data_IF_088122353626
#
_entry.id   IF_088122353626
#
_cell.length_a   1.000
_cell.length_b   1.000
_cell.length_c   1.000
_cell.angle_alpha   90.00
_cell.angle_beta   90.00
_cell.angle_gamma   90.00
#
_symmetry.space_group_name_H-M   'P 1'
#
loop_
_entity.id
_entity.type
_entity.pdbx_description
1 polymer ?
#
# COMPACT_ATOMS: atom_id res chain seq x y z
N UNK A 1 -54.58 -6.74 31.26
CA UNK A 1 -53.29 -7.64 31.18
C UNK A 1 -53.23 -7.79 30.01
N UNK A 2 -51.86 -7.34 29.64
CA UNK A 2 -51.34 -7.09 27.82
C UNK A 2 -51.28 -8.83 27.37
N UNK A 3 -51.46 -8.98 25.46
CA UNK A 3 -51.77 -10.15 25.54
C UNK A 3 -50.32 -10.65 25.25
N UNK A 4 -50.79 -12.07 25.63
CA UNK A 4 -49.01 -13.05 25.84
C UNK A 4 -48.36 -12.42 27.15
N UNK A 5 -49.23 -11.72 27.84
CA UNK A 5 -48.49 -11.54 29.40
C UNK A 5 -49.21 -12.69 30.31
N UNK A 6 -48.68 -13.44 31.28
CA UNK A 6 -49.86 -14.46 32.06
C UNK A 6 -49.11 -14.39 33.48
N UNK A 7 -50.14 -14.34 34.57
CA UNK A 7 -49.81 -14.26 35.89
C UNK A 7 -50.21 -15.98 36.26
N UNK A 8 -48.99 -16.55 36.89
CA UNK A 8 -49.02 -18.05 37.25
C UNK A 8 -48.57 -17.69 39.13
N UNK A 9 -49.62 -17.57 39.91
CA UNK A 9 -49.20 -17.43 41.24
C UNK A 9 -48.58 -15.95 41.65
N UNK A 10 -48.66 -14.75 40.82
CA UNK A 10 -47.85 -14.32 41.33
C UNK A 10 -46.70 -13.64 40.46
N UNK A 11 -46.44 -14.91 40.26
CA UNK A 11 -45.29 -14.80 38.92
C UNK A 11 -45.04 -14.63 37.68
N UNK A 12 -45.11 -13.26 36.81
CA UNK A 12 -45.49 -13.10 34.88
C UNK A 12 -44.24 -13.95 34.43
N UNK A 13 -45.24 -14.80 33.20
CA UNK A 13 -44.43 -14.89 32.39
C UNK A 13 -45.01 -14.27 30.98
N UNK A 14 -43.76 -14.42 29.62
CA UNK A 14 -44.37 -13.83 28.45
C UNK A 14 -44.36 -15.01 27.71
N UNK A 15 -45.55 -15.29 27.05
CA UNK A 15 -46.09 -16.34 26.13
C UNK A 15 -46.44 -15.64 24.86
N UNK A 16 -45.52 -15.99 24.30
CA UNK A 16 -45.51 -15.22 22.57
C UNK A 16 -45.32 -16.48 21.56
N UNK A 17 -46.10 -16.33 20.17
CA UNK A 17 -45.20 -16.99 19.11
C UNK A 17 -44.33 -16.42 18.28
N UNK A 18 -43.15 -17.07 17.59
CA UNK A 18 -42.27 -16.45 17.32
C UNK A 18 -41.82 -17.34 16.32
N UNK A 19 -41.76 -17.29 14.64
CA UNK A 19 -41.43 -18.42 13.91
C UNK A 19 -41.91 -19.30 13.77
N UNK A 20 -43.57 -19.32 14.11
CA UNK A 20 -44.50 -20.63 14.21
C UNK A 20 -44.00 -21.58 15.60
N UNK A 21 -43.08 -20.71 16.48
CA UNK A 21 -42.65 -21.67 17.43
C UNK A 21 -42.78 -20.91 18.70
N UNK A 22 -43.76 -21.47 19.86
CA UNK A 22 -43.96 -20.34 21.25
C UNK A 22 -42.98 -20.57 22.33
N UNK A 23 -43.04 -19.41 22.19
CA UNK A 23 -41.77 -19.28 23.05
C UNK A 23 -42.18 -18.37 24.69
N UNK A 24 -42.14 -19.10 25.59
CA UNK A 24 -42.26 -18.80 27.14
C UNK A 24 -40.91 -18.32 27.94
N UNK A 25 -41.11 -17.36 29.01
CA UNK A 25 -40.27 -16.42 29.42
C UNK A 25 -40.46 -16.36 30.77
N UNK A 26 -39.60 -16.47 31.75
CA UNK A 26 -40.00 -16.09 33.03
C UNK A 26 -39.63 -14.35 33.51
N UNK A 27 -40.15 -13.62 34.12
CA UNK A 27 -39.68 -12.38 34.12
C UNK A 27 -39.82 -12.40 35.68
N UNK A 28 -40.57 -12.53 36.55
CA UNK A 28 -40.55 -12.24 37.76
C UNK A 28 -41.95 -11.64 38.61
N UNK A 29 -42.08 -11.36 39.30
CA UNK A 29 -42.76 -11.02 40.57
C UNK A 29 -43.70 -9.39 40.04
N UNK A 30 -42.91 -8.46 39.11
CA UNK A 30 -43.36 -7.07 38.27
C UNK A 30 -44.36 -7.30 37.37
N UNK A 31 -45.53 -7.25 37.17
CA UNK A 31 -46.52 -6.95 36.60
C UNK A 31 -45.83 -5.84 35.16
N UNK A 32 -45.51 -4.78 35.56
CA UNK A 32 -45.28 -3.72 34.63
C UNK A 32 -43.80 -3.84 33.82
N UNK A 33 -43.06 -4.62 34.52
CA UNK A 33 -41.58 -5.26 33.99
C UNK A 33 -42.23 -6.27 33.03
N UNK A 34 -43.04 -6.96 33.29
CA UNK A 34 -43.19 -7.79 32.17
C UNK A 34 -44.18 -7.68 30.88
N UNK A 35 -44.81 -6.58 30.89
CA UNK A 35 -45.76 -5.71 30.23
C UNK A 35 -44.29 -5.10 29.13
N UNK A 36 -43.51 -4.17 29.81
CA UNK A 36 -42.74 -3.37 29.27
C UNK A 36 -41.83 -4.40 27.91
N UNK A 37 -41.41 -5.65 29.02
CA UNK A 37 -40.64 -6.56 28.28
C UNK A 37 -41.02 -7.07 27.19
N UNK A 38 -42.61 -7.28 27.15
CA UNK A 38 -43.28 -7.71 26.06
C UNK A 38 -43.65 -6.87 24.79
N UNK A 39 -43.56 -5.54 25.02
CA UNK A 39 -43.70 -4.63 23.99
C UNK A 39 -42.05 -4.52 23.31
N UNK A 40 -41.41 -4.57 24.15
CA UNK A 40 -39.69 -4.05 23.60
C UNK A 40 -39.87 -5.26 22.41
N UNK A 41 -40.31 -6.77 23.01
CA UNK A 41 -40.01 -7.67 22.22
C UNK A 41 -40.58 -8.18 20.33
N UNK A 42 -42.18 -7.03 21.06
CA UNK A 42 -43.00 -7.04 19.45
C UNK A 42 -42.25 -5.73 18.98
N UNK A 43 -41.74 -5.15 19.30
CA UNK A 43 -40.71 -3.56 18.50
C UNK A 43 -39.78 -5.16 18.05
N UNK A 44 -39.02 -5.50 18.45
CA UNK A 44 -38.00 -6.33 17.85
C UNK A 44 -38.40 -6.91 16.62
N UNK A 45 -39.62 -7.85 17.19
CA UNK A 45 -40.27 -8.61 16.08
C UNK A 45 -40.14 -7.75 14.60
N UNK A 46 -41.21 -6.58 15.20
CA UNK A 46 -41.53 -5.79 14.21
C UNK A 46 -40.34 -5.55 13.09
N UNK A 47 -39.34 -5.07 13.69
CA UNK A 47 -38.31 -4.06 13.26
C UNK A 47 -37.04 -5.23 12.42
N UNK A 48 -37.67 -7.01 12.57
CA UNK A 48 -37.07 -7.47 11.91
C UNK A 48 -35.77 -8.20 13.29
N UNK A 49 -35.35 -7.52 13.70
CA UNK A 49 -34.43 -7.49 14.63
C UNK A 49 -34.00 -8.71 16.04
N UNK A 50 -35.85 -9.25 15.87
CA UNK A 50 -35.56 -10.37 16.73
C UNK A 50 -35.21 -11.74 16.40
N UNK A 51 -34.31 -12.12 15.26
CA UNK A 51 -33.48 -12.64 14.54
C UNK A 51 -32.25 -13.33 15.31
N UNK A 52 -32.05 -12.36 16.50
CA UNK A 52 -30.36 -12.87 17.24
C UNK A 52 -31.11 -14.10 18.09
N UNK A 53 -31.75 -15.41 17.49
CA UNK A 53 -31.43 -16.40 17.52
C UNK A 53 -29.53 -16.29 17.82
N UNK A 54 -29.40 -17.27 18.72
CA UNK A 54 -27.96 -17.36 19.03
C UNK A 54 -27.81 -18.33 17.71
N UNK A 55 -27.14 -17.92 17.01
CA UNK A 55 -26.58 -18.70 15.97
C UNK A 55 -25.35 -19.53 16.78
N UNK A 56 -25.90 -21.03 16.94
CA UNK A 56 -25.14 -21.73 17.44
C UNK A 56 -23.63 -21.79 16.88
N UNK A 57 -22.73 -20.89 17.66
CA UNK A 57 -21.70 -20.78 17.13
C UNK A 57 -21.14 -21.94 17.06
N UNK A 58 -20.50 -22.15 15.86
CA UNK A 58 -19.72 -23.27 15.76
C UNK A 58 -18.29 -23.27 15.97
N UNK A 59 -17.86 -23.70 17.39
CA UNK A 59 -16.97 -23.69 18.47
C UNK A 59 -16.04 -23.85 17.08
N UNK A 60 -14.94 -23.60 16.54
CA UNK A 60 -14.09 -24.09 15.87
C UNK A 60 -12.50 -23.17 16.36
N UNK A 61 -11.85 -24.48 16.26
CA UNK A 61 -10.03 -23.48 16.66
C UNK A 61 -9.20 -23.21 15.27
N UNK A 62 -8.62 -22.37 15.81
CA UNK A 62 -7.99 -21.49 14.75
C UNK A 62 -7.20 -22.80 13.74
N UNK A 63 -6.83 -23.87 13.69
CA UNK A 63 -5.60 -24.93 12.99
C UNK A 63 -7.07 -25.24 11.94
N UNK A 64 -8.55 -25.81 12.44
CA UNK A 64 -9.50 -26.17 11.25
C UNK A 64 -9.66 -25.01 10.47
N UNK A 65 -10.09 -23.86 11.52
CA UNK A 65 -10.54 -22.80 10.65
C UNK A 65 -9.69 -22.35 9.16
N UNK A 66 -8.30 -22.28 9.98
CA UNK A 66 -7.59 -22.15 9.13
C UNK A 66 -7.25 -22.93 7.91
N UNK A 67 -7.71 -24.13 7.75
CA UNK A 67 -7.42 -25.51 6.68
C UNK A 67 -8.71 -24.92 6.19
N UNK A 68 -10.35 -24.49 6.33
CA UNK A 68 -11.10 -24.26 5.39
C UNK A 68 -10.82 -22.97 4.73
N UNK A 69 -9.80 -21.90 5.77
CA UNK A 69 -9.58 -20.89 4.61
C UNK A 69 -9.02 -21.11 3.34
N UNK A 70 -7.86 -21.77 4.06
CA UNK A 70 -6.72 -22.64 2.89
C UNK A 70 -7.63 -22.66 1.49
N UNK A 71 -8.66 -23.75 1.89
CA UNK A 71 -8.80 -24.68 0.62
C UNK A 71 -10.15 -23.97 0.03
N UNK A 72 -10.99 -22.73 1.03
CA UNK A 72 -12.15 -22.04 0.11
C UNK A 72 -11.89 -21.04 -0.46
N UNK A 73 -10.82 -19.93 -0.29
CA UNK A 73 -10.27 -18.88 -0.77
C UNK A 73 -8.73 -18.98 -0.58
N UNK A 74 -8.17 -19.11 0.33
CA UNK A 74 -6.80 -19.10 0.59
C UNK A 74 -6.04 -19.13 -0.73
N UNK A 75 -5.96 -20.59 -1.10
CA UNK A 75 -5.27 -20.89 -2.27
C UNK A 75 -6.00 -20.02 -3.92
N UNK A 76 -6.78 -19.94 -3.97
CA UNK A 76 -7.30 -18.86 -5.05
C UNK A 76 -7.23 -17.39 -5.15
N UNK A 77 -6.42 -16.70 -4.21
CA UNK A 77 -5.48 -15.78 -3.72
C UNK A 77 -3.96 -15.59 -4.58
N UNK A 78 -3.63 -14.54 -5.41
CA UNK A 78 -2.22 -14.31 -6.22
C UNK A 78 -1.12 -14.64 -5.00
N UNK A 79 -1.36 -14.10 -4.24
CA UNK A 79 -0.27 -14.00 -3.30
C UNK A 79 -0.07 -15.25 -2.28
N UNK A 80 -1.10 -16.02 -2.34
CA UNK A 80 -0.75 -17.61 -2.17
C UNK A 80 0.32 -18.55 -2.04
N UNK A 81 0.66 -19.05 -2.80
CA UNK A 81 2.20 -19.42 -3.11
C UNK A 81 3.45 -18.78 -2.73
N UNK A 82 3.17 -17.85 -2.53
CA UNK A 82 4.67 -16.72 -2.20
C UNK A 82 4.46 -16.01 -0.72
N UNK A 83 3.55 -16.00 -0.09
CA UNK A 83 3.65 -14.94 1.24
C UNK A 83 2.42 -15.72 2.27
N UNK A 84 1.49 -15.64 1.79
CA UNK A 84 0.18 -15.78 2.71
C UNK A 84 0.35 -17.13 3.35
N UNK A 85 0.48 -18.69 2.47
CA UNK A 85 1.47 -19.69 2.92
C UNK A 85 1.75 -19.72 4.04
N UNK A 86 3.12 -19.01 3.72
CA UNK A 86 4.41 -18.84 5.14
C UNK A 86 3.74 -18.31 6.18
N UNK A 87 2.62 -16.99 6.30
CA UNK A 87 2.05 -15.98 7.18
C UNK A 87 1.39 -17.15 7.99
N UNK A 88 0.32 -18.39 7.49
CA UNK A 88 -0.25 -19.11 8.10
C UNK A 88 0.24 -20.04 8.80
N UNK A 89 1.42 -20.85 8.62
CA UNK A 89 2.31 -21.23 9.04
C UNK A 89 2.65 -20.75 10.31
N UNK A 90 3.20 -19.73 10.27
CA UNK A 90 3.45 -18.67 12.02
C UNK A 90 1.68 -18.65 12.32
N UNK A 91 0.96 -18.27 12.19
CA UNK A 91 -0.15 -18.29 12.79
C UNK A 91 -0.47 -19.05 13.47
N UNK A 92 -0.78 -20.43 12.80
CA UNK A 92 -0.92 -21.69 13.03
C UNK A 92 -0.12 -22.28 14.29
N UNK A 93 1.32 -21.76 14.54
CA UNK A 93 1.85 -22.30 15.28
C UNK A 93 1.51 -21.41 16.61
N UNK A 94 1.23 -20.02 16.26
CA UNK A 94 0.92 -19.27 17.65
C UNK A 94 -0.83 -19.59 18.40
N UNK A 95 -1.31 -19.03 17.41
CA UNK A 95 -2.72 -19.32 17.46
C UNK A 95 -3.94 -21.21 17.48
N UNK A 96 -3.62 -21.88 16.92
CA UNK A 96 -3.80 -22.78 16.81
C UNK A 96 -4.96 -23.94 17.66
N UNK A 97 -4.09 -23.76 18.70
CA UNK A 97 -4.41 -24.22 19.75
C UNK A 97 -6.03 -23.50 20.37
N UNK A 98 -6.11 -22.38 20.12
CA UNK A 98 -7.18 -21.92 20.56
C UNK A 98 -8.19 -21.56 19.58
N UNK A 99 -9.50 -21.83 20.12
CA UNK A 99 -10.93 -21.48 19.68
C UNK A 99 -10.68 -19.56 19.14
N UNK A 100 -12.01 -19.68 17.71
CA UNK A 100 -11.77 -18.51 17.11
C UNK A 100 -12.58 -17.56 18.23
N UNK A 101 -13.47 -17.61 18.82
CA UNK A 101 -13.99 -16.85 20.19
C UNK A 101 -13.18 -16.65 21.22
N UNK A 102 -12.16 -17.36 22.11
CA UNK A 102 -11.06 -16.98 22.84
C UNK A 102 -9.72 -16.12 21.94
N UNK A 103 -9.71 -15.68 20.83
CA UNK A 103 -8.81 -15.23 19.53
C UNK A 103 -9.43 -13.60 19.91
N UNK A 104 -8.81 -13.16 21.20
CA UNK A 104 -9.65 -11.44 21.55
C UNK A 104 -8.87 -10.47 21.17
N UNK A 105 -8.95 -9.30 20.78
CA UNK A 105 -7.79 -8.28 20.53
C UNK A 105 -6.45 -8.69 21.15
N UNK A 106 -6.46 -8.20 22.91
CA UNK A 106 -5.36 -8.44 23.60
C UNK A 106 -4.62 -10.00 23.02
N UNK A 107 -5.19 -10.83 23.01
CA UNK A 107 -4.43 -12.30 22.34
C UNK A 107 -3.63 -11.63 20.83
N UNK A 108 -3.53 -11.08 20.05
CA UNK A 108 -3.35 -10.29 18.50
C UNK A 108 -2.28 -9.59 18.99
N UNK A 109 -2.55 -8.80 20.12
CA UNK A 109 -1.64 -7.69 20.52
C UNK A 109 -0.36 -8.65 21.35
N UNK A 110 -0.45 -10.13 22.13
CA UNK A 110 0.28 -10.33 22.68
C UNK A 110 0.92 -11.54 21.39
N UNK A 111 0.78 -11.58 20.38
CA UNK A 111 1.54 -12.20 19.18
C UNK A 111 2.29 -11.17 18.50
N UNK A 112 1.66 -9.96 17.99
CA UNK A 112 2.76 -8.95 17.82
C UNK A 112 3.93 -8.43 18.34
N UNK A 113 3.97 -8.67 19.91
CA UNK A 113 4.59 -8.44 21.03
C UNK A 113 6.01 -9.65 20.96
N UNK A 114 5.81 -11.16 20.80
CA UNK A 114 6.39 -12.54 20.35
C UNK A 114 7.15 -11.78 19.60
N UNK A 115 6.35 -11.60 17.75
CA UNK A 115 6.87 -11.64 16.77
C UNK A 115 8.20 -10.33 16.49
N UNK A 116 8.20 -9.54 17.68
CA UNK A 116 8.98 -8.89 17.30
C UNK A 116 10.35 -9.30 18.37
N UNK A 117 10.06 -9.94 19.56
CA UNK A 117 11.18 -10.93 20.17
C UNK A 117 11.62 -11.94 19.34
N UNK A 118 11.03 -12.61 18.64
CA UNK A 118 11.97 -13.47 17.50
C UNK A 118 12.29 -13.44 16.12
N UNK A 119 13.62 -14.16 16.30
CA UNK A 119 14.43 -13.58 14.96
C UNK A 119 14.45 -14.48 14.15
N UNK A 120 14.18 -13.75 12.90
CA UNK A 120 14.17 -14.16 11.34
C UNK A 120 15.24 -15.89 11.29
N UNK A 121 14.39 -16.28 10.31
CA UNK A 121 16.11 -17.08 9.67
C UNK A 121 17.36 -16.40 9.73
N UNK A 122 17.31 -14.93 9.24
CA UNK A 122 18.72 -14.32 8.96
C UNK A 122 19.08 -14.13 10.19
N UNK A 123 18.80 -14.50 11.49
CA UNK A 123 19.00 -14.16 12.65
C UNK A 123 18.73 -12.21 13.10
N UNK A 124 17.67 -12.22 12.12
CA UNK A 124 17.19 -10.46 12.42
C UNK A 124 15.84 -10.04 13.15
N UNK A 125 15.63 -9.20 13.59
CA UNK A 125 14.22 -9.31 14.27
C UNK A 125 13.29 -9.38 13.50
N UNK A 126 12.06 -9.59 13.49
CA UNK A 126 10.82 -9.41 12.52
C UNK A 126 10.97 -7.24 12.08
N UNK A 127 10.73 -7.24 11.33
CA UNK A 127 10.45 -5.87 10.91
C UNK A 127 9.10 -5.22 10.90
N UNK A 128 8.62 -4.14 11.12
CA UNK A 128 7.30 -3.76 11.20
C UNK A 128 6.43 -4.23 9.96
N UNK A 129 6.92 -3.84 8.84
CA UNK A 129 6.41 -4.29 7.57
C UNK A 129 5.79 -5.41 7.88
N UNK A 130 6.98 -6.16 7.98
CA UNK A 130 6.97 -7.67 7.96
C UNK A 130 5.49 -8.29 9.29
N UNK A 131 5.52 -8.18 10.38
CA UNK A 131 4.46 -8.56 11.28
C UNK A 131 3.12 -7.46 10.59
N UNK A 132 3.35 -6.63 10.33
CA UNK A 132 1.72 -5.71 9.86
C UNK A 132 1.35 -6.84 8.84
N UNK A 133 2.06 -7.25 7.90
CA UNK A 133 1.44 -8.25 6.78
C UNK A 133 0.57 -9.53 7.24
N UNK A 134 2.14 -10.62 8.21
CA UNK A 134 1.27 -11.22 8.96
C UNK A 134 -0.11 -10.89 9.96
N UNK A 135 -0.66 -9.68 10.36
CA UNK A 135 -1.43 -9.19 10.67
C UNK A 135 -2.91 -8.93 9.78
N UNK A 136 -2.60 -8.66 8.81
CA UNK A 136 -3.42 -8.26 7.65
C UNK A 136 -3.49 -9.34 6.66
N UNK A 137 -3.15 -10.63 7.07
CA UNK A 137 -3.27 -11.95 6.83
C UNK A 137 -4.09 -12.59 8.18
N UNK A 138 -4.21 -12.42 9.22
CA UNK A 138 -4.88 -12.51 10.18
C UNK A 138 -6.14 -12.33 10.35
N UNK A 139 -5.92 -10.47 9.87
CA UNK A 139 -7.49 -9.41 9.62
C UNK A 139 -8.42 -10.02 8.32
N UNK A 140 -7.77 -10.76 7.42
CA UNK A 140 -8.62 -11.19 6.36
C UNK A 140 -9.35 -12.83 6.95
N UNK A 141 -8.71 -13.35 7.37
CA UNK A 141 -9.18 -14.77 7.89
C UNK A 141 -10.16 -14.33 9.16
N UNK A 142 -10.01 -13.64 9.91
CA UNK A 142 -11.42 -13.14 11.14
C UNK A 142 -12.14 -12.72 9.94
N UNK A 143 -12.17 -11.97 8.97
CA UNK A 143 -13.19 -10.89 8.06
C UNK A 143 -14.18 -12.62 7.48
N UNK A 144 -13.42 -13.66 6.98
CA UNK A 144 -14.28 -14.81 6.22
C UNK A 144 -14.53 -15.19 7.34
N UNK A 145 -13.91 -15.46 8.40
CA UNK A 145 -14.69 -16.07 9.77
C UNK A 145 -16.14 -15.85 10.14
N UNK A 146 -16.01 -14.32 10.10
CA UNK A 146 -17.44 -13.60 10.26
C UNK A 146 -18.16 -13.98 9.02
N UNK A 147 -17.43 -13.48 7.96
CA UNK A 147 -18.94 -13.67 6.76
C UNK A 147 -19.33 -15.33 7.07
N UNK A 148 -18.37 -16.56 7.31
CA UNK A 148 -18.69 -17.24 7.20
C UNK A 148 -19.32 -18.44 8.74
N UNK A 149 -20.17 -17.23 9.63
CA UNK A 149 -20.90 -17.52 10.44
C UNK A 149 -19.50 -18.75 11.94
N UNK A 150 -18.31 -18.46 11.45
CA UNK A 150 -17.70 -19.18 12.40
C UNK A 150 -17.18 -17.86 13.91
N UNK A 151 -17.18 -16.74 13.68
CA UNK A 151 -16.74 -15.58 14.50
C UNK A 151 -17.86 -14.50 14.51
N UNK A 152 -18.03 -14.11 15.84
CA UNK A 152 -19.19 -13.02 16.14
C UNK A 152 -18.84 -11.25 15.45
N UNK A 153 -17.04 -11.47 15.89
CA UNK A 153 -15.99 -10.25 15.39
C UNK A 153 -14.93 -10.26 15.01
N UNK A 154 -14.25 -9.12 14.53
CA UNK A 154 -13.19 -9.43 13.90
C UNK A 154 -11.84 -9.03 14.60
N UNK A 155 -11.39 -9.84 15.85
CA UNK A 155 -10.54 -8.71 16.52
C UNK A 155 -9.24 -8.09 16.01
N UNK A 156 -9.07 -8.39 14.98
CA UNK A 156 -7.51 -7.68 14.08
C UNK A 156 -8.24 -6.16 14.01
N UNK A 157 -9.30 -6.12 13.87
CA UNK A 157 -9.79 -4.65 13.36
C UNK A 157 -9.50 -3.60 14.32
N UNK A 158 -9.53 -3.94 16.06
CA UNK A 158 -9.05 -3.49 17.10
C UNK A 158 -7.78 -3.17 17.56
N UNK A 159 -6.73 -4.06 16.25
CA UNK A 159 -5.50 -3.82 16.95
C UNK A 159 -4.99 -2.88 15.94
N UNK A 160 -4.07 -1.75 16.59
CA UNK A 160 -3.47 -1.05 15.81
C UNK A 160 -2.12 -1.57 15.37
N UNK A 161 -1.85 -1.63 13.97
CA UNK A 161 -0.52 -1.76 13.10
C UNK A 161 0.63 -0.65 13.74
N UNK A 162 1.97 -1.56 13.02
CA UNK A 162 3.23 -0.98 13.63
C UNK A 162 2.86 0.18 12.51
N UNK A 163 3.62 1.29 12.79
CA UNK A 163 4.28 2.00 12.33
C UNK A 163 5.16 1.83 11.18
N UNK A 164 5.30 2.06 10.03
CA UNK A 164 6.28 1.40 8.79
C UNK A 164 6.70 3.20 8.76
N UNK A 165 8.04 2.67 8.76
CA UNK A 165 8.85 3.71 7.65
C UNK A 165 9.29 3.05 6.43
N UNK A 166 8.26 3.17 5.38
CA UNK A 166 8.54 3.00 4.00
C UNK A 166 8.96 4.65 3.39
N UNK A 167 9.91 5.32 3.84
CA UNK A 167 10.53 6.89 3.24
C UNK A 167 11.74 6.73 2.49
N UNK A 168 12.60 5.33 2.43
CA UNK A 168 13.70 5.15 1.41
C UNK A 168 13.17 5.52 -0.10
N UNK A 169 13.84 6.47 -0.27
CA UNK A 169 13.96 7.15 -2.15
C UNK A 169 15.60 6.77 -1.90
N UNK A 170 16.28 5.53 -2.06
CA UNK A 170 17.53 5.18 -2.96
C UNK A 170 17.19 5.41 -4.39
N UNK A 171 18.04 6.32 -5.09
CA UNK A 171 18.28 6.79 -6.51
C UNK A 171 19.45 6.43 -6.94
N UNK A 172 20.39 6.32 -7.80
CA UNK A 172 21.83 6.27 -8.49
C UNK A 172 22.23 7.64 -8.97
N UNK A 173 22.92 8.46 -8.36
CA UNK A 173 23.97 9.17 -9.15
C UNK A 173 24.35 8.93 -10.45
N UNK A 174 24.58 10.02 -10.90
CA UNK A 174 24.67 9.43 -12.82
C UNK A 174 26.47 9.05 -12.70
N UNK A 175 27.29 9.29 -11.77
CA UNK A 175 28.34 8.30 -11.35
C UNK A 175 28.57 6.89 -10.97
N UNK A 176 27.39 6.82 -10.15
CA UNK A 176 26.98 5.26 -9.87
C UNK A 176 26.44 4.35 -11.02
N UNK A 177 25.48 5.27 -11.87
CA UNK A 177 24.73 4.65 -13.06
C UNK A 177 26.06 4.06 -13.97
N UNK A 178 26.94 5.15 -14.27
CA UNK A 178 27.72 4.54 -14.97
C UNK A 178 28.70 3.32 -14.49
N UNK A 179 29.24 3.22 -13.52
CA UNK A 179 29.92 2.27 -12.96
C UNK A 179 28.75 0.93 -12.78
N UNK A 180 27.59 1.04 -12.42
CA UNK A 180 26.96 0.09 -13.19
C UNK A 180 26.78 -0.67 -13.68
N UNK A 181 27.04 -0.02 -15.17
CA UNK A 181 26.43 0.21 -17.11
C UNK A 181 27.71 -0.51 -17.26
N UNK A 182 28.77 -0.11 -16.46
CA UNK A 182 30.30 -0.44 -17.24
C UNK A 182 30.88 -2.22 -16.59
N UNK A 183 29.98 -2.54 -15.43
CA UNK A 183 29.65 -4.08 -15.10
C UNK A 183 28.80 -4.61 -15.32
N UNK A 184 28.07 -4.60 -16.15
CA UNK A 184 26.98 -4.85 -16.74
C UNK A 184 26.96 -5.80 -18.20
N UNK A 185 27.03 -7.11 -18.30
CA UNK A 185 27.28 -7.43 -19.79
C UNK A 185 26.00 -7.22 -20.18
N UNK A 186 26.28 -7.13 -22.09
CA UNK A 186 25.46 -5.79 -22.70
C UNK A 186 23.60 -6.60 -22.62
N UNK A 187 23.11 -7.64 -22.27
CA UNK A 187 21.72 -8.14 -21.92
C UNK A 187 21.22 -7.30 -20.78
N UNK A 188 22.61 -7.23 -19.71
CA UNK A 188 21.35 -6.76 -18.45
C UNK A 188 21.90 -5.03 -18.55
N UNK A 189 22.96 -4.64 -19.41
CA UNK A 189 22.76 -2.98 -19.69
C UNK A 189 21.89 -2.64 -20.24
N UNK A 190 21.11 -3.71 -21.34
CA UNK A 190 19.90 -2.95 -22.10
C UNK A 190 18.85 -2.99 -21.03
N UNK A 191 18.86 -3.97 -19.88
CA UNK A 191 17.44 -3.90 -18.93
C UNK A 191 17.64 -3.12 -18.42
N UNK A 192 18.67 -2.22 -17.75
CA UNK A 192 19.00 -1.44 -16.45
C UNK A 192 18.61 -0.11 -17.55
N UNK A 193 19.84 -0.01 -18.86
CA UNK A 193 19.02 1.58 -19.13
C UNK A 193 17.46 1.65 -19.63
N UNK A 194 16.86 0.21 -20.35
CA UNK A 194 15.58 0.57 -20.71
C UNK A 194 15.05 0.93 -19.04
N UNK A 195 14.95 0.14 -17.92
CA UNK A 195 14.36 0.62 -16.51
C UNK A 195 14.75 1.46 -16.26
N UNK A 196 15.94 2.78 -15.68
CA UNK A 196 16.13 4.15 -15.83
C UNK A 196 15.09 4.74 -16.96
N UNK A 197 15.07 4.69 -18.28
CA UNK A 197 14.57 5.24 -19.40
C UNK A 197 12.93 5.44 -19.62
N UNK A 198 12.38 4.42 -18.95
CA UNK A 198 10.72 4.08 -18.87
C UNK A 198 9.92 4.45 -17.50
N UNK A 199 10.65 3.84 -16.22
CA UNK A 199 10.41 3.74 -15.13
C UNK A 199 9.88 2.18 -14.73
N UNK A 200 9.63 1.83 -15.79
CA UNK A 200 9.03 0.41 -15.46
C UNK A 200 9.41 -0.84 -14.91
N UNK A 201 8.42 -1.35 -14.31
CA UNK A 201 8.70 -2.40 -12.99
C UNK A 201 9.08 -3.62 -13.48
N UNK A 202 10.04 -4.16 -12.38
CA UNK A 202 10.90 -5.56 -12.98
C UNK A 202 10.20 -6.41 -13.78
N UNK A 203 8.67 -6.94 -13.77
CA UNK A 203 7.92 -7.70 -13.71
C UNK A 203 7.61 -7.52 -15.24
N UNK A 204 7.18 -6.09 -15.38
CA UNK A 204 6.55 -5.55 -16.55
C UNK A 204 7.98 -5.32 -17.47
N UNK A 205 9.47 -5.16 -17.73
CA UNK A 205 10.16 -5.16 -18.55
C UNK A 205 10.68 -7.03 -18.29
N UNK A 206 11.07 -7.82 -17.46
CA UNK A 206 10.90 -8.91 -17.83
C UNK A 206 9.88 -9.83 -18.60
N UNK A 207 8.52 -9.33 -18.71
CA UNK A 207 7.43 -9.98 -19.19
C UNK A 207 7.82 -9.53 -20.74
N UNK A 208 8.24 -8.32 -21.04
CA UNK A 208 8.31 -7.44 -22.26
C UNK A 208 8.36 -8.01 -23.42
N UNK A 209 6.72 -8.40 -24.16
CA UNK A 209 7.06 -8.64 -25.58
C UNK A 209 7.41 -7.96 -27.16
N UNK A 210 7.64 -8.15 -27.85
CA UNK A 210 7.90 -7.68 -29.23
C UNK A 210 6.65 -7.07 -29.37
N UNK A 211 5.21 -7.69 -29.58
CA UNK A 211 3.76 -6.99 -30.16
C UNK A 211 3.74 -6.00 -29.54
N UNK A 212 4.04 -6.29 -27.83
CA UNK A 212 3.48 -4.76 -26.87
C UNK A 212 4.33 -3.08 -27.07
N UNK A 213 5.11 -3.65 -28.23
CA UNK A 213 6.05 -2.03 -28.76
C UNK A 213 5.76 -2.02 -29.63
N UNK A 214 5.31 -0.88 -29.96
CA UNK A 214 4.82 0.11 -31.21
C UNK A 214 6.05 1.12 -31.27
N UNK A 215 7.17 1.04 -31.98
CA UNK A 215 8.33 1.73 -32.08
C UNK A 215 7.90 3.05 -33.59
N UNK A 216 7.07 2.96 -33.62
CA UNK A 216 6.50 4.13 -34.90
C UNK A 216 6.07 4.93 -33.89
N UNK A 217 4.97 5.08 -33.06
CA UNK A 217 4.24 5.69 -32.22
C UNK A 217 5.42 5.71 -30.59
N UNK A 218 6.24 5.73 -30.95
CA UNK A 218 7.14 5.04 -29.84
C UNK A 218 7.02 5.23 -28.34
N UNK A 219 5.97 3.89 -28.36
CA UNK A 219 5.28 3.83 -26.73
C UNK A 219 5.44 1.78 -26.62
N UNK A 220 5.51 1.32 -25.01
CA UNK A 220 4.85 0.08 -24.90
C UNK A 220 3.49 -0.31 -24.61
N UNK A 221 2.68 -0.54 -24.54
CA UNK A 221 1.55 -1.06 -24.17
C UNK A 221 1.27 -2.08 -23.45
N UNK A 222 1.81 -2.04 -21.86
CA UNK A 222 1.74 -2.74 -20.78
C UNK A 222 0.01 -3.66 -20.79
N UNK A 223 -0.40 -4.60 -20.69
CA UNK A 223 -1.45 -5.18 -21.01
C UNK A 223 -1.59 -6.20 -19.23
N UNK A 224 -2.59 -5.70 -18.31
CA UNK A 224 -3.03 -6.43 -17.22
C UNK A 224 -1.64 -6.08 -16.38
N UNK A 225 -1.70 -5.04 -15.92
CA UNK A 225 -0.51 -4.44 -14.83
C UNK A 225 -0.70 -5.10 -13.34
N UNK A 226 -0.10 -4.89 -12.75
CA UNK A 226 -0.34 -5.83 -11.22
C UNK A 226 -2.10 -5.11 -10.55
N UNK A 227 -2.62 -4.28 -11.23
CA UNK A 227 -3.22 -2.76 -11.01
C UNK A 227 -4.74 -3.60 -11.62
N UNK A 228 -4.63 -4.23 -13.04
CA UNK A 228 -5.78 -4.74 -13.66
C UNK A 228 -5.72 -3.90 -15.12
N UNK A 229 -4.87 -2.27 -15.10
CA UNK A 229 -5.25 -1.65 -15.81
C UNK A 229 -4.33 -1.84 -17.08
N UNK A 230 -4.58 -1.30 -18.29
CA UNK A 230 -3.95 -1.44 -19.37
C UNK A 230 -3.07 -0.18 -19.15
N UNK A 231 -1.79 -0.06 -19.45
CA UNK A 231 -0.86 1.78 -19.66
C UNK A 231 -0.17 1.76 -20.79
N UNK A 232 0.12 2.69 -21.08
CA UNK A 232 0.86 3.22 -22.44
C UNK A 232 2.63 4.17 -21.96
N UNK A 233 3.67 2.84 -21.88
CA UNK A 233 4.80 4.07 -21.26
C UNK A 233 5.24 4.57 -22.09
N UNK A 234 5.75 5.42 -22.38
CA UNK A 234 6.37 6.54 -23.81
C UNK A 234 8.09 5.90 -23.60
N UNK A 235 8.46 5.83 -24.95
CA UNK A 235 9.64 5.70 -25.19
C UNK A 235 10.71 6.39 -25.38
N UNK A 236 11.91 7.46 -24.60
CA UNK A 236 12.68 8.09 -25.45
C UNK A 236 13.33 7.60 -26.52
N UNK A 237 14.30 8.32 -26.79
CA UNK A 237 15.23 7.64 -27.70
C UNK A 237 16.06 6.74 -27.69
N UNK A 238 16.22 7.18 -26.59
CA UNK A 238 17.52 5.75 -26.05
C UNK A 238 16.42 4.49 -25.78
N UNK A 239 15.78 4.91 -24.88
CA UNK A 239 14.76 3.46 -25.21
C UNK A 239 14.67 2.80 -25.88
N UNK A 240 14.28 3.54 -27.03
CA UNK A 240 14.04 2.91 -28.39
C UNK A 240 14.82 1.91 -29.21
N UNK A 241 16.07 3.08 -29.40
CA UNK A 241 17.00 2.27 -29.92
C UNK A 241 17.22 1.43 -29.52
N UNK A 242 17.64 1.48 -28.02
CA UNK A 242 18.46 -0.27 -27.25
C UNK A 242 17.63 -1.37 -27.23
N UNK A 243 15.91 -1.19 -27.36
CA UNK A 243 15.36 -2.29 -27.75
C UNK A 243 15.34 -2.38 -29.12
N UNK A 244 15.35 -1.98 -30.05
CA UNK A 244 15.45 -1.86 -31.54
C UNK A 244 17.02 -2.72 -31.89
N UNK A 245 17.40 -2.41 -30.90
CA UNK A 245 18.89 -3.08 -30.79
C UNK A 245 19.04 -4.93 -30.59
N UNK A 246 18.19 -4.78 -30.06
CA UNK A 246 17.91 -6.58 -29.41
C UNK A 246 17.59 -7.77 -30.32
N UNK A 247 18.65 -8.69 -30.36
CA UNK A 247 18.04 -9.74 -31.74
C UNK A 247 16.79 -10.49 -31.45
N UNK A 248 15.72 -10.26 -32.09
CA UNK A 248 14.86 -11.23 -32.06
C UNK A 248 15.07 -12.71 -31.83
N UNK A 249 14.88 -13.16 -31.22
CA UNK A 249 14.97 -14.59 -30.75
C UNK A 249 13.58 -15.37 -31.62
N UNK A 250 14.14 -15.76 -32.69
CA UNK A 250 12.98 -17.18 -33.39
C UNK A 250 12.03 -17.76 -32.69
N UNK A 251 12.01 -18.20 -31.89
CA UNK A 251 11.09 -19.31 -30.57
C UNK A 251 10.56 -18.54 -29.61
N UNK A 252 10.69 -16.83 -29.42
CA UNK A 252 10.90 -16.13 -27.54
C UNK A 252 9.36 -15.15 -28.54
N UNK A 253 8.25 -15.10 -27.87
CA UNK A 253 7.45 -13.31 -27.94
C UNK A 253 8.16 -12.18 -27.19
N UNK A 254 9.40 -13.05 -26.28
CA UNK A 254 9.66 -11.60 -25.27
C UNK A 254 11.08 -11.18 -25.69
N UNK A 255 11.27 -10.09 -25.24
CA UNK A 255 12.60 -9.29 -25.99
C UNK A 255 13.61 -9.51 -25.31
N UNK A 256 13.09 -9.76 -24.05
CA UNK A 256 14.44 -9.81 -22.62
C UNK A 256 14.13 -11.54 -23.13
N UNK A 257 15.16 -12.35 -23.88
CA UNK A 257 14.60 -14.04 -22.98
C UNK A 257 16.13 -14.19 -23.41
N UNK A 258 16.54 -15.60 -22.64
CA UNK A 258 17.79 -16.41 -22.97
C UNK A 258 18.05 -16.81 -24.26
N UNK A 259 19.25 -17.35 -24.25
CA UNK A 259 19.76 -18.73 -25.71
C UNK A 259 18.55 -19.60 -26.28
N UNK A 260 17.91 -19.84 -25.03
CA UNK A 260 16.81 -20.77 -25.17
C UNK A 260 15.23 -20.43 -25.72
N UNK A 261 15.15 -18.97 -25.48
CA UNK A 261 13.84 -18.44 -25.64
C UNK A 261 12.88 -18.20 -24.50
N UNK A 262 13.53 -18.96 -23.23
CA UNK A 262 12.88 -18.44 -21.69
C UNK A 262 13.11 -16.98 -21.22
N UNK A 263 12.06 -16.40 -20.08
CA UNK A 263 12.43 -15.24 -19.67
C UNK A 263 13.44 -15.22 -19.02
N UNK A 264 14.38 -14.50 -19.50
CA UNK A 264 15.60 -13.75 -18.98
C UNK A 264 15.65 -13.99 -17.28
N UNK A 265 15.99 -14.11 -16.64
CA UNK A 265 16.51 -14.09 -14.95
C UNK A 265 17.51 -13.02 -14.77
N UNK A 266 17.25 -12.04 -14.81
CA UNK A 266 18.72 -11.30 -14.43
C UNK A 266 19.11 -10.50 -13.22
N UNK A 267 18.35 -11.66 -12.08
CA UNK A 267 18.46 -11.27 -10.58
C UNK A 267 20.05 -11.82 -9.85
N UNK A 268 20.63 -12.37 -10.45
CA UNK A 268 22.32 -12.99 -9.50
C UNK A 268 23.32 -11.89 -10.91
N UNK A 269 23.28 -11.75 -11.85
CA UNK A 269 24.07 -11.37 -12.98
C UNK A 269 23.78 -9.40 -12.27
N UNK A 270 22.81 -9.12 -11.76
CA UNK A 270 22.14 -7.87 -11.37
C UNK A 270 22.36 -7.22 -9.85
N UNK A 271 23.04 -8.77 -9.24
CA UNK A 271 23.73 -8.44 -7.85
C UNK A 271 25.15 -8.92 -7.78
N UNK A 272 25.82 -9.11 -8.67
CA UNK A 272 27.09 -9.46 -9.54
C UNK A 272 27.61 -8.14 -10.06
N UNK A 273 26.76 -7.43 -10.81
CA UNK A 273 27.50 -6.21 -11.33
C UNK A 273 27.13 -4.94 -10.32
N UNK A 274 26.13 -4.94 -8.92
CA UNK A 274 26.10 -4.43 -8.37
C UNK A 274 27.44 -4.50 -7.48
N UNK A 275 27.20 -5.41 -6.91
CA UNK A 275 29.08 -5.72 -6.24
C UNK A 275 30.05 -5.51 -6.43
N UNK A 276 30.45 -5.89 -7.79
CA UNK A 276 31.41 -5.29 -8.71
C UNK A 276 31.40 -3.93 -9.23
N UNK A 277 30.33 -3.39 -8.98
CA UNK A 277 30.38 -1.54 -9.19
C UNK A 277 30.69 -1.27 -7.74
N UNK A 278 30.55 -1.62 -6.68
CA UNK A 278 30.90 -1.20 -4.85
C UNK A 278 29.54 -0.72 -4.77
N UNK A 279 28.49 -1.04 -5.29
CA UNK A 279 26.72 0.14 -5.21
C UNK A 279 26.52 -1.25 -4.32
N UNK A 280 26.31 -0.54 -2.81
CA UNK A 280 25.69 -1.31 -1.64
C UNK A 280 24.40 -0.67 -1.59
N UNK A 281 23.55 -1.08 -0.92
CA UNK A 281 21.95 -1.08 -0.59
C UNK A 281 21.32 -0.58 -1.64
N UNK A 282 21.44 -1.18 -2.87
CA UNK A 282 20.50 -0.76 -3.90
C UNK A 282 19.71 -2.12 -4.78
N UNK A 283 18.36 -1.97 -5.12
CA UNK A 283 17.56 -3.07 -5.16
C UNK A 283 17.42 -2.48 -6.84
N UNK A 284 17.21 -3.66 -7.50
CA UNK A 284 15.99 -3.40 -8.86
C UNK A 284 15.12 -2.33 -9.00
N UNK A 285 14.43 -2.62 -8.02
CA UNK A 285 12.95 -1.61 -8.10
C UNK A 285 13.82 -0.36 -8.08
N UNK A 286 15.42 0.15 -7.42
CA UNK A 286 15.39 1.50 -7.26
C UNK A 286 16.03 2.03 -8.39
N UNK A 287 16.06 1.45 -9.51
CA UNK A 287 15.92 2.27 -10.87
C UNK A 287 14.55 2.97 -10.93
N UNK A 288 13.77 2.86 -10.63
CA UNK A 288 12.61 3.05 -11.15
C UNK A 288 12.35 4.11 -10.09
N UNK A 289 12.73 4.18 -8.99
CA UNK A 289 13.28 5.13 -8.58
C UNK A 289 14.10 6.07 -8.66
N UNK A 290 15.41 5.84 -9.45
CA UNK A 290 15.89 6.52 -9.95
C UNK A 290 15.64 7.21 -11.37
N UNK A 291 14.50 6.74 -11.95
CA UNK A 291 13.96 7.40 -13.24
C UNK A 291 12.79 8.48 -12.89
N UNK A 292 12.35 8.06 -11.49
CA UNK A 292 11.28 9.00 -11.03
C UNK A 292 12.36 10.37 -10.25
N UNK A 293 13.24 10.28 -9.58
CA UNK A 293 14.45 10.93 -8.90
C UNK A 293 14.78 12.30 -10.33
N UNK A 294 14.89 11.92 -11.72
CA UNK A 294 15.27 11.64 -13.08
C UNK A 294 14.47 13.11 -13.16
N UNK A 295 13.17 12.69 -13.43
CA UNK A 295 12.32 13.38 -13.82
C UNK A 295 12.00 14.73 -12.97
N UNK A 296 11.93 14.06 -11.43
CA UNK A 296 11.67 15.31 -11.11
C UNK A 296 12.97 16.49 -10.52
N UNK A 297 14.01 16.15 -10.88
CA UNK A 297 15.08 16.78 -10.82
C UNK A 297 15.11 17.63 -11.97
N UNK A 298 14.73 16.91 -13.44
CA UNK A 298 14.53 17.51 -14.60
C UNK A 298 13.38 18.59 -14.37
N UNK A 299 12.50 18.90 -13.56
CA UNK A 299 11.46 19.55 -13.31
C UNK A 299 9.99 18.78 -14.36
N UNK A 300 10.20 17.70 -13.90
CA UNK A 300 8.77 16.74 -14.59
C UNK A 300 8.05 17.18 -13.34
N UNK A 301 6.60 18.11 -13.40
CA UNK A 301 5.38 17.78 -12.24
C UNK A 301 5.30 16.19 -12.13
N UNK A 302 4.99 16.26 -10.51
CA UNK A 302 4.20 14.98 -10.05
C UNK A 302 3.48 14.27 -10.26
N UNK A 303 2.46 15.07 -11.65
CA UNK A 303 1.01 13.91 -11.71
C UNK A 303 1.50 13.77 -13.11
N UNK A 304 2.69 14.23 -13.79
CA UNK A 304 2.97 13.37 -15.35
C UNK A 304 4.50 12.47 -14.17
N UNK A 305 5.46 12.73 -13.68
CA UNK A 305 5.44 11.45 -13.06
C UNK A 305 4.80 10.18 -12.72
N UNK A 306 3.63 10.93 -11.74
CA UNK A 306 2.78 9.82 -11.84
C UNK A 306 2.44 8.49 -13.06
N UNK A 307 1.71 9.07 -13.68
CA UNK A 307 0.69 8.98 -14.62
C UNK A 307 2.23 8.30 -15.71
N UNK A 308 3.27 8.39 -16.26
CA UNK A 308 4.86 7.92 -16.48
C UNK A 308 4.72 6.58 -15.89
N UNK A 309 4.44 6.83 -14.48
CA UNK A 309 5.26 5.72 -13.73
C UNK A 309 4.21 4.40 -13.34
N UNK A 310 2.46 5.02 -14.00
CA UNK A 310 1.76 4.47 -13.48
C UNK A 310 1.16 3.86 -12.31
N UNK A 311 1.21 5.09 -11.29
CA UNK A 311 1.07 5.13 -9.78
C UNK A 311 -0.53 6.13 -9.08
N UNK A 312 -0.97 4.38 -8.51
CA UNK A 312 -2.33 4.96 -8.27
C UNK A 312 -2.67 5.87 -7.45
N UNK A 313 -2.07 6.54 -6.69
CA UNK A 313 -2.07 7.79 -6.18
C UNK A 313 -0.75 8.63 -6.02
N UNK A 314 -0.99 10.17 -5.85
CA UNK A 314 -0.10 11.10 -5.31
C UNK A 314 1.12 10.37 -4.36
N UNK A 315 0.53 10.06 -3.31
CA UNK A 315 1.20 10.00 -1.81
C UNK A 315 2.42 8.98 -2.73
N UNK A 316 2.25 8.15 -3.98
CA UNK A 316 3.32 7.68 -3.76
C UNK A 316 4.73 8.17 -4.83
N UNK A 317 4.57 9.24 -5.44
CA UNK A 317 5.37 10.35 -6.16
C UNK A 317 5.65 11.42 -5.27
N UNK A 318 4.91 11.67 -4.24
CA UNK A 318 5.39 12.85 -3.15
C UNK A 318 6.46 12.65 -2.63
N UNK A 319 7.70 11.38 -2.61
CA UNK A 319 8.51 10.89 -1.85
C UNK A 319 9.67 11.83 -2.91
N UNK A 320 9.19 12.21 -4.36
CA UNK A 320 10.38 12.99 -5.15
C UNK A 320 10.11 14.46 -4.79
N UNK A 321 8.95 15.09 -4.28
CA UNK A 321 9.02 16.58 -4.42
C UNK A 321 10.26 17.57 -3.67
N UNK A 322 10.71 16.70 -2.92
CA UNK A 322 12.11 17.47 -2.49
C UNK A 322 13.00 17.57 -3.41
N UNK A 323 13.17 16.99 -3.96
CA UNK A 323 13.89 16.79 -5.47
C UNK A 323 13.66 17.92 -6.55
N UNK A 324 12.72 18.99 -6.24
CA UNK A 324 12.12 19.35 -7.86
C UNK A 324 12.03 21.55 -6.87
N UNK A 325 13.24 21.01 -6.12
CA UNK A 325 13.21 22.53 -5.02
C UNK A 325 14.06 23.30 -5.83
N UNK A 326 14.87 23.38 -6.72
CA UNK A 326 15.45 23.88 -7.69
C UNK A 326 14.78 24.63 -9.09
N UNK A 327 13.09 24.19 -9.15
CA UNK A 327 12.35 23.90 -10.01
C UNK A 327 11.04 25.29 -9.01
N UNK A 328 11.40 25.13 -7.87
CA UNK A 328 10.22 26.24 -7.40
C UNK A 328 11.25 27.57 -7.32
N UNK A 329 12.31 27.53 -6.67
CA UNK A 329 12.70 28.98 -7.41
C UNK A 329 12.87 29.56 -8.69
N UNK A 330 12.91 28.99 -10.00
CA UNK A 330 12.82 28.96 -11.60
C UNK A 330 11.30 29.50 -11.96
N UNK A 331 10.14 29.18 -11.16
CA UNK A 331 8.83 29.00 -11.52
C UNK A 331 8.58 30.51 -10.13
N UNK A 332 9.15 30.62 -9.54
CA UNK A 332 8.70 31.96 -8.88
C UNK A 332 9.72 32.99 -9.57
N UNK A 333 10.95 32.56 -10.48
CA UNK A 333 11.26 33.73 -11.47
C UNK A 333 10.86 33.65 -12.88
N UNK A 334 9.39 32.94 -12.75
CA UNK A 334 8.80 33.14 -13.87
C UNK A 334 7.70 34.35 -13.86
N UNK A 335 7.25 34.76 -12.46
CA UNK A 335 6.13 35.91 -12.01
C UNK A 335 7.47 37.15 -12.07
N UNK A 336 8.51 37.15 -12.05
CA UNK A 336 9.60 38.29 -12.50
C UNK A 336 9.08 38.69 -13.67
N UNK A 337 9.28 37.59 -15.10
CA UNK A 337 9.53 38.42 -16.08
C UNK A 337 7.58 38.86 -16.52
N UNK A 338 6.74 37.77 -16.15
CA UNK A 338 5.30 38.24 -16.48
C UNK A 338 4.88 39.31 -16.02
N UNK A 339 5.55 40.16 -14.37
CA UNK A 339 5.65 41.08 -13.72
C UNK A 339 5.93 42.27 -14.46
N UNK A 340 7.66 42.25 -15.00
CA UNK A 340 7.78 43.25 -15.50
C UNK A 340 7.37 43.66 -17.28
N UNK A 341 6.58 42.41 -17.65
CA UNK A 341 5.82 42.77 -19.04
C UNK A 341 4.45 44.01 -18.56
N UNK A 342 4.25 43.11 -17.17
CA UNK A 342 3.04 44.15 -16.70
C UNK A 342 3.51 45.41 -16.93
N UNK A 343 4.25 45.81 -16.07
CA UNK A 343 4.95 47.22 -15.74
C UNK A 343 4.97 47.81 -17.09
N UNK A 344 5.84 47.10 -17.86
CA UNK A 344 6.28 47.62 -19.03
C UNK A 344 5.25 48.23 -19.88
N UNK A 345 3.94 47.37 -20.08
CA UNK A 345 2.70 47.98 -20.75
C UNK A 345 1.74 49.39 -19.93
N UNK A 346 1.83 49.73 -18.82
CA UNK A 346 1.74 50.18 -17.77
C UNK A 346 2.51 51.54 -17.91
N UNK A 347 3.57 51.91 -18.84
CA UNK A 347 4.24 53.28 -18.77
C UNK A 347 4.08 53.81 -19.44
N UNK A 348 2.91 54.59 -20.30
CA UNK A 348 2.99 55.88 -21.06
C UNK A 348 1.89 56.59 -20.66
N UNK A 349 2.57 57.52 -19.49
CA UNK A 349 2.27 58.40 -18.52
C UNK A 349 3.09 58.89 -17.56
N UNK A 350 3.64 60.22 -18.31
CA UNK A 350 4.54 61.23 -17.59
C UNK A 350 5.32 60.72 -16.23
N UNK A 351 6.40 61.44 -16.89
CA UNK A 351 7.72 61.22 -15.73
C UNK A 351 7.80 61.09 -14.42
N UNK A 352 7.84 59.92 -13.76
CA UNK A 352 8.87 61.06 -12.11
C UNK A 352 9.32 59.70 -11.81
N UNK A 353 10.99 60.03 -12.54
CA UNK A 353 12.04 59.15 -12.08
C UNK A 353 12.48 59.82 -10.39
N UNK A 354 11.64 58.69 -9.14
CA UNK A 354 12.18 58.21 -8.00
C UNK A 354 12.82 56.79 -8.43
N UNK A 355 14.07 56.47 -7.89
CA UNK A 355 14.72 55.94 -7.78
C UNK A 355 14.79 55.54 -6.28
N UNK A 356 13.83 54.42 -6.39
CA UNK A 356 13.94 53.93 -4.84
C UNK A 356 15.29 53.11 -4.54
N UNK A 357 15.84 53.96 -3.83
CA UNK A 357 17.65 53.34 -3.25
C UNK A 357 16.57 52.80 -1.92
N UNK A 358 16.14 51.48 -1.70
CA UNK A 358 15.89 50.49 -1.22
C UNK A 358 17.73 50.42 -0.43
N UNK A 359 17.85 51.28 0.66
CA UNK A 359 18.31 50.70 2.28
C UNK A 359 19.32 49.74 1.63
N UNK A 360 20.76 50.56 1.81
CA UNK A 360 21.95 50.25 2.17
C UNK A 360 22.07 50.31 3.27
N UNK A 361 21.30 50.78 4.65
CA UNK A 361 21.19 51.00 5.99
C UNK A 361 21.02 50.27 6.74
N UNK A 362 20.92 49.37 6.85
CA UNK A 362 20.86 47.85 7.60
C UNK A 362 22.39 47.36 7.66
N UNK A 363 23.53 47.82 7.90
CA UNK A 363 24.47 47.34 8.85
C UNK A 363 24.70 48.07 9.77
N UNK A 364 25.01 47.21 11.38
CA UNK A 364 24.99 47.77 12.47
C UNK A 364 23.86 47.78 13.22
N UNK A 365 23.15 46.86 13.89
CA UNK A 365 22.77 47.09 15.40
C UNK A 365 22.56 45.55 15.66
N UNK A 366 23.66 44.72 16.57
CA UNK A 366 23.57 43.89 17.43
C UNK A 366 22.52 44.15 18.37
N UNK A 367 22.12 43.16 18.41
CA UNK A 367 20.98 42.89 19.77
C UNK A 367 20.82 41.36 20.46
N UNK A 368 21.92 40.99 21.54
CA UNK A 368 21.74 40.16 22.02
C UNK A 368 20.14 39.71 22.57
N UNK A 369 19.95 38.85 22.24
CA UNK A 369 18.75 38.52 22.78
C UNK A 369 18.55 37.27 23.86
N UNK A 370 19.04 37.15 25.02
CA UNK A 370 18.80 36.27 25.77
C UNK A 370 17.81 34.98 26.02
N UNK A 371 18.11 34.09 26.16
CA UNK A 371 16.89 33.11 26.44
C UNK A 371 15.30 33.19 26.91
N UNK A 372 14.98 32.60 26.11
CA UNK A 372 13.42 32.23 27.31
C UNK A 372 12.95 31.06 26.37
N UNK A 373 13.08 29.48 27.24
CA UNK A 373 12.33 28.03 26.69
C UNK A 373 11.14 28.74 26.79
N UNK A 374 10.20 27.91 26.06
CA UNK A 374 8.59 27.73 26.19
C UNK A 374 7.95 26.77 25.54
N UNK A 375 8.27 25.68 26.21
CA UNK A 375 7.68 24.71 25.68
C UNK A 375 5.99 24.94 25.16
N UNK A 376 5.23 24.23 24.03
CA UNK A 376 3.94 23.88 23.99
C UNK A 376 3.89 22.44 23.07
#
# INVERSE_FOLDING_TARGET
MEKGVIDKNGIYWLDYRFDGRRMRKKIGSSKKLAETVMQKIRVQIAEGKYLDVKKEEKKINFNDFAQIYANTYGEKKRSWSSTDKLYLVRLKAFFGSKNLDEITPLFVQKYRIARREQKTRRHTIASAAYINRELACLKCMFSRAVEWGYAKENPVKKVKFEKENNSRVRFLEKDELKKLLDHCHPMLKAIVLVAVNTGMRKEEIRTLKWRDADFERGFVTLLKTKNGETRNVPLNKTAKEILMSIRKHARSPFIFCNSEGNLYNFRTSFMTALKNAEIKDFRFHDLRHTAASYLAMGGVDLNTIRDILGHKSLDMVLRYAHLSRSHQASAVGILDKEMDTFWTLGGKTGGVSKSIEVASSLKSSSYEISGAVAKW
#
